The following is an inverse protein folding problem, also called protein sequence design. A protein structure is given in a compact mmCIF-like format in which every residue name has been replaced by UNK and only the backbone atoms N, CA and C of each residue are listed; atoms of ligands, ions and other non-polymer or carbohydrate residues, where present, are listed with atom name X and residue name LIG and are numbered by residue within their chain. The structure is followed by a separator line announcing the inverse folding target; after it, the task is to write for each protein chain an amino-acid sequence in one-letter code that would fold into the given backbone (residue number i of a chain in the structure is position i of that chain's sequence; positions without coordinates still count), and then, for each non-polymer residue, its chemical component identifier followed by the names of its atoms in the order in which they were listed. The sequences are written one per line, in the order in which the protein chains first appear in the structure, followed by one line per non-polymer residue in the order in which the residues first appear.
data_IF_210202123975
#
_entry.id   IF_210202123975
#
_cell.length_a   1.000
_cell.length_b   1.000
_cell.length_c   1.000
_cell.angle_alpha   90.00
_cell.angle_beta   90.00
_cell.angle_gamma   90.00
#
_symmetry.space_group_name_H-M   'P 1'
#
loop_
_entity.id
_entity.type
_entity.pdbx_description
1 polymer ?
#
# COMPACT_ATOMS: atom_id res chain seq x y z
N UNK A 1 -11.62 -0.35 19.89
CA UNK A 1 -11.74 -0.14 21.16
C UNK A 1 -10.96 1.80 21.70
N UNK A 2 -11.82 2.27 22.19
CA UNK A 2 -11.56 3.85 22.28
C UNK A 2 -10.42 4.17 23.25
N UNK A 3 -10.49 3.02 24.59
CA UNK A 3 -9.73 3.33 25.78
C UNK A 3 -8.30 2.77 25.16
N UNK A 4 -8.03 1.50 24.06
CA UNK A 4 -6.92 1.50 23.68
C UNK A 4 -6.38 2.49 22.96
N UNK A 5 -6.85 3.32 22.28
CA UNK A 5 -6.76 4.44 21.37
C UNK A 5 -5.91 5.60 22.54
N UNK A 6 -6.89 5.37 23.67
CA UNK A 6 -6.09 7.11 24.39
C UNK A 6 -4.79 6.43 25.09
N UNK A 7 -4.89 5.07 25.52
CA UNK A 7 -3.88 4.96 26.27
C UNK A 7 -2.36 4.79 25.32
N UNK A 8 -2.39 4.27 23.47
CA UNK A 8 -1.55 4.61 23.38
C UNK A 8 -0.98 6.37 22.98
N UNK A 9 -2.00 6.88 22.89
CA UNK A 9 -1.21 8.60 23.03
C UNK A 9 -2.29 9.52 23.70
N UNK A 10 -1.84 10.40 24.66
CA UNK A 10 -2.95 11.33 25.38
C UNK A 10 -3.29 12.34 24.34
N UNK A 11 -2.73 12.39 23.61
CA UNK A 11 -2.99 13.55 22.52
C UNK A 11 -4.53 13.02 21.28
N UNK A 12 -4.42 12.00 21.76
CA UNK A 12 -5.84 11.18 20.85
C UNK A 12 -6.95 11.25 22.03
N UNK A 13 -8.01 12.12 20.89
CA UNK A 13 -9.32 12.72 21.71
C UNK A 13 -9.87 11.27 20.63
N UNK A 14 -10.43 11.03 21.48
CA UNK A 14 -11.90 9.76 21.60
C UNK A 14 -13.34 10.31 21.49
N UNK A 15 -14.56 9.97 20.61
CA UNK A 15 -15.37 10.00 21.03
C UNK A 15 -16.55 9.02 19.91
N UNK A 16 -17.91 8.55 20.52
CA UNK A 16 -18.39 7.86 19.96
C UNK A 16 -19.37 8.05 18.93
N UNK A 17 -19.01 9.68 18.47
CA UNK A 17 -20.11 10.27 17.84
C UNK A 17 -19.32 11.02 16.71
N UNK A 18 -19.47 10.40 15.22
CA UNK A 18 -19.11 10.54 13.95
C UNK A 18 -18.80 12.44 13.61
N UNK A 19 -20.08 12.90 13.84
CA UNK A 19 -20.64 14.12 13.67
C UNK A 19 -19.43 15.33 14.99
N UNK A 20 -19.03 15.08 15.89
CA UNK A 20 -18.38 15.65 16.94
C UNK A 20 -16.88 15.58 16.26
N UNK A 21 -16.49 14.50 15.63
CA UNK A 21 -15.02 14.22 15.37
C UNK A 21 -14.56 15.11 13.97
N UNK A 22 -15.73 15.06 12.91
CA UNK A 22 -15.89 15.68 11.74
C UNK A 22 -15.97 17.23 12.22
N UNK A 23 -16.66 17.76 12.91
CA UNK A 23 -16.87 19.41 13.27
C UNK A 23 -15.38 19.87 13.43
N UNK A 24 -14.54 19.02 14.13
CA UNK A 24 -13.29 19.80 14.96
C UNK A 24 -11.84 19.59 13.75
N UNK A 25 -11.88 18.58 12.57
CA UNK A 25 -10.97 17.99 11.87
C UNK A 25 -10.72 19.16 10.63
N UNK A 26 -9.46 19.22 10.14
CA UNK A 26 -9.21 19.62 8.70
C UNK A 26 -9.24 18.36 7.53
N UNK A 27 -8.87 17.56 7.82
CA UNK A 27 -9.30 16.37 7.02
C UNK A 27 -9.58 15.13 7.98
N UNK A 28 -10.75 14.80 7.08
CA UNK A 28 -11.61 13.97 7.26
C UNK A 28 -11.05 12.59 6.68
N UNK A 29 -11.08 11.65 8.18
CA UNK A 29 -10.31 10.10 7.09
C UNK A 29 -11.69 9.35 7.32
N UNK A 30 -12.22 8.78 6.57
CA UNK A 30 -13.10 7.27 6.50
C UNK A 30 -12.74 6.29 6.05
N UNK A 31 -12.02 5.58 7.25
CA UNK A 31 -11.52 4.36 7.31
C UNK A 31 -12.31 3.12 7.87
N UNK A 32 -13.08 3.27 6.93
CA UNK A 32 -14.37 2.29 6.99
C UNK A 32 -14.53 1.07 6.00
N UNK A 33 -15.44 0.33 6.18
CA UNK A 33 -15.27 -0.98 5.30
C UNK A 33 -16.37 -0.28 4.47
N UNK A 34 -16.26 -0.47 2.67
CA UNK A 34 -16.80 -0.22 1.78
C UNK A 34 -18.34 0.29 1.55
N UNK A 35 -19.07 -0.90 2.46
CA UNK A 35 -20.50 -0.75 2.83
C UNK A 35 -20.64 -0.29 3.95
N UNK A 36 -20.32 0.63 4.61
CA UNK A 36 -20.57 1.38 5.88
C UNK A 36 -20.39 2.97 4.94
N UNK A 37 -19.88 3.17 3.83
CA UNK A 37 -19.61 4.48 3.69
C UNK A 37 -20.75 5.40 3.51
N UNK A 38 -22.00 4.77 3.06
CA UNK A 38 -23.09 5.51 2.60
C UNK A 38 -23.85 5.60 3.84
N UNK A 39 -23.68 4.93 5.14
CA UNK A 39 -24.11 5.30 6.09
C UNK A 39 -23.27 6.19 7.05
N UNK A 40 -22.38 6.31 7.03
CA UNK A 40 -21.27 7.49 7.37
C UNK A 40 -21.60 8.30 6.81
N UNK A 41 -21.39 8.73 5.70
CA UNK A 41 -21.70 9.76 4.63
C UNK A 41 -22.89 10.24 5.31
N UNK A 42 -24.15 9.66 5.14
CA UNK A 42 -25.31 10.41 5.39
C UNK A 42 -25.01 10.81 7.22
N UNK A 43 -24.82 10.01 7.72
CA UNK A 43 -24.83 10.91 9.19
C UNK A 43 -23.52 12.12 9.20
N UNK A 44 -22.66 12.37 8.64
CA UNK A 44 -21.69 13.09 8.93
C UNK A 44 -21.86 14.27 7.10
N UNK A 45 -22.45 14.05 6.09
CA UNK A 45 -22.71 15.06 5.34
C UNK A 45 -23.03 16.64 5.60
N UNK A 46 -24.07 16.44 6.28
CA UNK A 46 -23.83 18.16 6.59
C UNK A 46 -23.79 18.94 7.46
N UNK A 47 -22.54 18.23 8.18
CA UNK A 47 -22.04 18.72 9.08
C UNK A 47 -20.37 19.07 8.68
N UNK A 48 -19.91 18.65 7.29
CA UNK A 48 -18.64 18.74 7.21
C UNK A 48 -18.62 20.26 6.38
N UNK A 49 -17.83 20.84 6.45
CA UNK A 49 -17.32 22.61 6.10
C UNK A 49 -16.54 22.05 4.83
N UNK A 50 -17.02 21.65 3.27
CA UNK A 50 -16.41 21.71 2.47
C UNK A 50 -15.79 22.68 2.00
N UNK A 51 -15.51 23.95 2.44
CA UNK A 51 -14.50 25.23 1.84
C UNK A 51 -13.52 24.62 2.55
N UNK A 52 -13.01 24.54 3.93
CA UNK A 52 -12.67 23.89 4.98
C UNK A 52 -11.80 22.52 4.66
N UNK A 53 -12.64 21.37 5.08
CA UNK A 53 -12.43 20.25 5.31
C UNK A 53 -12.02 19.24 3.72
N UNK A 54 -10.95 18.66 3.78
CA UNK A 54 -10.58 17.81 3.04
C UNK A 54 -10.85 16.30 3.42
N UNK A 55 -12.08 15.45 2.54
CA UNK A 55 -12.01 14.21 2.56
C UNK A 55 -11.46 12.85 2.17
N UNK A 56 -10.64 11.95 2.94
CA UNK A 56 -10.00 11.14 2.63
C UNK A 56 -10.32 9.60 3.09
N UNK A 57 -10.85 9.19 1.76
CA UNK A 57 -11.15 7.74 1.96
C UNK A 57 -10.19 6.82 1.49
N UNK A 58 -10.09 5.85 2.80
CA UNK A 58 -9.10 4.94 2.72
C UNK A 58 -9.97 3.26 2.47
N UNK A 59 -11.07 2.84 1.60
CA UNK A 59 -12.02 2.48 1.17
C UNK A 59 -11.91 1.90 -0.31
N UNK A 60 -11.56 0.61 -0.30
CA UNK A 60 -10.96 0.09 -1.29
C UNK A 60 -12.41 -0.57 -2.35
N UNK A 61 -12.17 0.10 -4.00
CA UNK A 61 -13.62 -0.10 -4.58
C UNK A 61 -14.51 1.18 -4.18
N UNK A 62 -14.33 2.31 -3.81
CA UNK A 62 -15.44 3.48 -3.69
C UNK A 62 -14.65 4.28 -4.68
N UNK A 63 -15.13 5.04 -5.75
CA UNK A 63 -13.98 5.38 -6.69
C UNK A 63 -15.28 6.92 -6.57
N UNK A 64 -14.35 8.11 -7.10
CA UNK A 64 -14.91 9.62 -7.09
C UNK A 64 -15.88 10.01 -7.89
N UNK A 65 -16.67 8.92 -8.43
CA UNK A 65 -17.89 8.66 -8.62
C UNK A 65 -19.15 8.67 -7.47
N UNK A 66 -18.70 7.47 -7.10
CA UNK A 66 -19.44 7.38 -5.74
C UNK A 66 -19.43 8.04 -4.68
N UNK A 67 -17.93 8.52 -4.28
CA UNK A 67 -17.85 9.62 -3.03
C UNK A 67 -18.54 11.39 -3.26
N UNK A 68 -19.21 11.20 -4.85
CA UNK A 68 -19.77 12.32 -5.46
C UNK A 68 -21.20 12.42 -5.35
N UNK A 69 -21.61 11.43 -4.93
CA UNK A 69 -23.18 10.67 -4.95
C UNK A 69 -23.43 10.84 -3.00
N UNK A 70 -21.95 10.84 -2.53
CA UNK A 70 -22.63 10.73 -0.75
C UNK A 70 -21.71 12.38 -0.29
N UNK A 71 -20.94 13.32 -1.15
CA UNK A 71 -20.73 14.00 -0.35
C UNK A 71 -21.02 15.03 -1.41
N UNK A 72 -20.82 16.78 -1.07
CA UNK A 72 -21.11 18.04 -2.15
C UNK A 72 -19.96 17.59 -3.67
N UNK A 73 -20.70 17.76 -4.69
CA UNK A 73 -19.39 17.49 -5.91
C UNK A 73 -18.01 18.18 -5.79
N UNK A 74 -18.39 19.35 -4.58
CA UNK A 74 -17.22 20.43 -5.17
C UNK A 74 -16.14 20.33 -3.93
N UNK A 75 -16.70 19.05 -3.23
CA UNK A 75 -15.49 18.99 -2.45
C UNK A 75 -14.41 18.43 -2.48
N UNK A 76 -12.78 19.03 -1.69
CA UNK A 76 -11.78 18.13 -1.71
C UNK A 76 -11.74 16.74 -1.47
N UNK A 77 -11.81 15.88 -2.49
CA UNK A 77 -11.44 14.64 -2.37
C UNK A 77 -10.52 13.77 -1.93
N UNK A 78 -9.68 12.78 -1.59
CA UNK A 78 -8.49 12.03 -2.11
C UNK A 78 -9.30 10.76 -1.63
N UNK A 79 -8.63 9.65 -2.68
CA UNK A 79 -8.33 8.70 -2.87
C UNK A 79 -7.19 8.10 -2.08
N UNK A 80 -7.22 7.12 -0.95
CA UNK A 80 -5.49 6.70 -0.52
C UNK A 80 -6.05 5.57 -0.48
N UNK A 81 -4.97 4.34 -1.04
CA UNK A 81 -4.84 2.74 -1.22
C UNK A 81 -3.26 2.61 -0.68
N UNK A 82 -3.72 2.05 0.94
CA UNK A 82 -2.31 1.78 1.43
C UNK A 82 -1.77 0.47 1.31
N UNK A 83 -1.27 -0.31 2.16
CA UNK A 83 -0.84 -1.50 1.89
C UNK A 83 -0.71 -1.81 3.53
N UNK A 84 -0.75 -3.16 3.54
CA UNK A 84 -0.06 -3.76 5.30
C UNK A 84 1.00 -3.34 5.91
N UNK A 85 2.15 -3.48 4.94
CA UNK A 85 3.48 -2.71 5.30
C UNK A 85 3.24 -1.42 6.00
N UNK A 86 2.20 -0.47 6.42
CA UNK A 86 1.73 0.70 6.86
C UNK A 86 2.51 0.01 8.55
N UNK A 87 2.15 -1.30 8.78
CA UNK A 87 2.38 -1.33 10.60
C UNK A 87 3.58 -1.38 10.79
N UNK A 88 4.91 -1.31 9.58
CA UNK A 88 6.39 -0.69 9.66
C UNK A 88 6.52 0.04 9.33
N UNK A 89 6.00 0.99 9.00
CA UNK A 89 6.31 2.54 8.59
C UNK A 89 6.96 2.35 6.98
N UNK A 90 6.55 1.26 5.86
CA UNK A 90 7.36 0.06 5.08
C UNK A 90 5.83 0.47 4.12
N UNK A 91 4.88 1.69 4.13
CA UNK A 91 3.73 1.50 3.18
C UNK A 91 4.41 1.44 1.48
N UNK A 92 3.41 1.16 0.97
CA UNK A 92 3.22 1.99 -0.74
C UNK A 92 2.20 2.66 -0.24
N UNK A 93 1.52 3.73 -0.43
CA UNK A 93 0.32 4.49 -0.41
C UNK A 93 0.40 5.18 -1.70
N UNK A 94 -0.92 4.45 -3.11
CA UNK A 94 -1.53 5.54 -3.65
C UNK A 94 -2.42 6.48 -3.46
N UNK A 95 -2.58 7.06 -3.93
CA UNK A 95 -3.09 8.65 -3.67
C UNK A 95 -3.27 9.34 -4.90
N UNK A 96 -4.90 9.61 -5.23
CA UNK A 96 -5.92 10.32 -6.43
C UNK A 96 -6.16 11.31 -5.66
N UNK A 97 -6.93 12.79 -6.13
CA UNK A 97 -7.40 13.62 -5.82
C UNK A 97 -8.35 14.07 -6.89
N UNK A 98 -9.46 14.67 -6.33
CA UNK A 98 -10.75 15.67 -7.06
C UNK A 98 -10.88 16.86 -5.83
N UNK A 99 -10.49 17.93 -6.99
CA UNK A 99 -10.93 19.19 -6.52
C UNK A 99 -10.11 19.57 -5.51
N UNK A 100 -8.40 19.35 -5.69
CA UNK A 100 -7.38 19.60 -4.43
C UNK A 100 -6.21 20.93 -5.56
N UNK A 101 -6.02 21.74 -4.03
CA UNK A 101 -4.93 22.22 -4.71
C UNK A 101 -4.28 21.54 -4.82
N UNK A 102 -2.34 22.32 -5.31
CA UNK A 102 -0.81 21.48 -5.40
C UNK A 102 -0.89 21.24 -3.95
N UNK A 103 -1.05 22.30 -2.85
CA UNK A 103 -1.01 22.39 -1.49
C UNK A 103 -1.35 21.74 -0.76
N UNK A 104 -3.11 21.48 -1.13
CA UNK A 104 -3.40 20.18 -0.68
C UNK A 104 -2.89 18.68 -0.82
N UNK A 105 -2.54 18.60 -1.94
CA UNK A 105 -2.18 17.55 -2.33
C UNK A 105 -0.49 17.54 -1.92
N UNK A 106 0.04 18.20 -1.94
CA UNK A 106 1.04 17.84 -0.90
C UNK A 106 1.43 17.63 0.40
N UNK A 107 0.56 18.07 0.77
CA UNK A 107 -0.19 18.11 2.23
C UNK A 107 -0.65 16.41 2.42
N UNK A 108 -1.38 16.19 1.68
CA UNK A 108 -1.81 14.60 1.80
C UNK A 108 -0.90 13.62 1.52
N UNK A 109 -0.04 13.98 0.07
CA UNK A 109 1.25 12.90 -0.17
C UNK A 109 2.42 13.38 0.94
N UNK A 110 2.29 14.44 1.86
CA UNK A 110 3.18 14.34 3.14
C UNK A 110 3.02 13.41 4.34
N UNK A 111 1.41 13.27 4.53
CA UNK A 111 1.31 12.56 5.97
C UNK A 111 1.00 11.27 5.47
N UNK A 112 0.61 10.99 4.22
CA UNK A 112 1.28 9.18 3.97
C UNK A 112 2.45 8.97 3.73
N UNK A 113 3.39 9.76 3.62
CA UNK A 113 5.19 9.31 3.09
C UNK A 113 5.72 9.57 4.40
N UNK A 114 4.71 9.69 5.83
CA UNK A 114 5.64 9.48 7.24
C UNK A 114 5.00 7.67 7.49
N UNK A 115 4.81 6.84 6.49
CA UNK A 115 4.23 5.48 6.65
C UNK A 115 4.60 4.58 5.71
N UNK A 116 5.68 5.21 4.56
CA UNK A 116 6.23 5.04 3.76
C UNK A 116 6.30 5.72 2.52
N UNK A 117 6.32 5.13 1.37
CA UNK A 117 6.21 6.28 0.53
C UNK A 117 4.70 6.38 -0.29
N UNK A 118 4.73 7.35 -1.09
CA UNK A 118 3.24 7.96 -1.13
C UNK A 118 3.50 8.31 -2.57
N UNK A 119 2.52 8.34 -3.29
CA UNK A 119 2.16 8.12 -4.71
C UNK A 119 1.41 8.75 -5.36
N UNK A 120 1.31 10.13 -5.90
CA UNK A 120 0.11 11.00 -6.74
C UNK A 120 -0.13 10.59 -8.25
N UNK A 121 -1.37 10.09 -8.57
CA UNK A 121 -1.26 9.47 -9.35
C UNK A 121 -2.76 10.06 -10.05
N UNK A 122 -3.03 9.65 -11.07
CA UNK A 122 -4.66 9.59 -11.88
C UNK A 122 -5.36 8.59 -11.26
N UNK A 123 -6.64 8.78 -11.12
CA UNK A 123 -7.40 7.81 -10.30
C UNK A 123 -7.33 6.96 -11.43
N UNK A 124 -7.47 6.73 -12.77
CA UNK A 124 -7.92 5.50 -13.57
C UNK A 124 -5.99 4.86 -13.57
N UNK A 125 -5.24 4.95 -12.93
CA UNK A 125 -4.02 4.09 -12.46
C UNK A 125 -3.82 3.39 -11.24
N UNK A 126 -5.17 3.71 -10.01
CA UNK A 126 -4.78 3.19 -8.74
C UNK A 126 -5.06 1.74 -8.59
N UNK A 127 -6.04 1.60 -9.73
CA UNK A 127 -5.98 -0.32 -10.02
C UNK A 127 -5.16 -0.72 -10.07
N UNK A 128 -3.97 -0.39 -11.07
CA UNK A 128 -2.63 -0.88 -11.73
C UNK A 128 -1.81 -1.02 -10.08
N UNK A 129 -1.46 0.54 -9.77
CA UNK A 129 -0.54 0.42 -8.02
C UNK A 129 -1.38 -0.07 -7.29
N UNK A 130 -2.23 -0.81 -6.86
CA UNK A 130 -2.67 -1.51 -5.74
C UNK A 130 -2.85 -2.89 -6.21
N UNK A 131 -2.60 -3.14 -7.57
CA UNK A 131 -2.09 -4.92 -7.94
C UNK A 131 -0.75 -4.76 -7.44
N UNK A 132 0.26 -3.82 -7.89
CA UNK A 132 1.96 -4.02 -7.44
C UNK A 132 2.09 -3.64 -6.37
N UNK A 133 1.07 -2.66 -5.54
CA UNK A 133 1.48 -2.39 -4.06
C UNK A 133 0.69 -3.13 -3.04
N UNK A 134 -0.69 -3.22 -3.12
CA UNK A 134 -0.91 -3.86 -1.99
C UNK A 134 -1.74 -5.35 -2.15
N UNK A 135 -1.69 -6.02 -3.33
CA UNK A 135 -1.83 -7.05 -4.09
C UNK A 135 -0.07 -7.78 -3.62
N UNK A 136 0.64 -6.83 -4.38
CA UNK A 136 2.67 -7.45 -4.19
C UNK A 136 3.04 -8.20 -3.04
N UNK A 137 2.13 -7.28 -2.11
CA UNK A 137 2.62 -8.14 -0.49
C UNK A 137 2.07 -9.71 -0.59
N UNK A 138 1.28 -9.59 -1.13
CA UNK A 138 0.98 -11.20 -1.37
C UNK A 138 1.91 -11.97 -1.73
N UNK A 139 2.04 -11.51 -3.18
CA UNK A 139 2.60 -12.28 -3.59
C UNK A 139 4.22 -12.62 -3.62
N UNK A 140 4.86 -11.16 -3.15
CA UNK A 140 6.09 -11.16 -2.20
C UNK A 140 6.29 -12.14 -1.20
N UNK A 141 5.37 -12.61 -0.30
CA UNK A 141 4.81 -13.26 0.71
C UNK A 141 5.21 -15.20 0.61
N UNK A 142 4.37 -15.05 -1.74
CA UNK A 142 3.96 -16.48 -1.73
C UNK A 142 5.37 -16.62 -2.48
N UNK A 143 6.48 -15.86 -2.66
CA UNK A 143 7.73 -16.25 -3.43
C UNK A 143 8.33 -16.76 -1.77
N UNK A 144 8.27 -15.73 -0.94
CA UNK A 144 9.50 -15.83 -0.12
C UNK A 144 8.82 -17.87 0.91
N UNK A 145 7.71 -17.51 0.71
CA UNK A 145 7.31 -19.39 1.16
C UNK A 145 8.12 -20.45 0.34
N UNK A 146 7.46 -19.98 -1.21
CA UNK A 146 8.39 -21.23 -1.96
C UNK A 146 9.96 -21.33 -1.83
N UNK A 147 10.69 -19.72 -1.31
CA UNK A 147 11.75 -20.25 -1.47
C UNK A 147 12.21 -20.83 -0.41
N UNK A 148 11.44 -20.60 1.09
CA UNK A 148 11.85 -21.24 2.25
C UNK A 148 11.17 -22.79 1.73
N UNK A 149 10.21 -23.27 1.03
CA UNK A 149 10.09 -24.52 0.78
C UNK A 149 10.76 -25.39 0.15
N UNK A 150 11.82 -24.60 -0.25
CA UNK A 150 13.00 -25.25 -1.83
C UNK A 150 14.06 -25.26 -0.41
N UNK A 151 14.68 -24.58 0.42
CA UNK A 151 15.51 -24.46 1.29
C UNK A 151 15.02 -25.53 2.50
N UNK A 152 13.84 -25.89 3.10
CA UNK A 152 13.89 -26.73 3.78
C UNK A 152 14.21 -28.54 2.74
N UNK A 153 13.42 -28.83 1.82
CA UNK A 153 13.82 -29.95 0.74
C UNK A 153 15.31 -29.99 0.58
N UNK A 154 16.09 -28.72 0.64
CA UNK A 154 17.58 -28.83 0.55
C UNK A 154 18.47 -29.81 1.82
N UNK A 155 17.58 -29.49 2.78
CA UNK A 155 17.76 -29.69 4.33
C UNK A 155 17.77 -28.70 5.23
N UNK A 156 17.67 -27.97 4.87
CA UNK A 156 17.69 -26.60 5.50
C UNK A 156 16.59 -26.36 6.79
N UNK A 157 17.65 -26.21 8.05
CA UNK A 157 16.03 -25.89 9.06
C UNK A 157 14.78 -24.71 8.67
N UNK A 158 13.83 -24.93 9.04
CA UNK A 158 12.72 -23.49 8.32
C UNK A 158 12.89 -22.72 9.16
N UNK A 159 13.22 -22.95 10.11
CA UNK A 159 13.70 -20.89 11.16
C UNK A 159 14.67 -20.34 10.10
N UNK A 160 16.23 -21.38 9.81
CA UNK A 160 16.65 -20.76 9.28
C UNK A 160 16.66 -20.05 7.92
N UNK A 161 16.59 -21.42 7.13
CA UNK A 161 15.67 -20.73 5.90
C UNK A 161 14.92 -19.77 5.65
N UNK A 162 13.78 -19.43 6.33
CA UNK A 162 13.43 -18.05 6.62
C UNK A 162 14.10 -16.38 6.51
N UNK A 163 15.37 -16.99 7.51
CA UNK A 163 16.06 -15.62 7.89
C UNK A 163 17.17 -15.43 6.62
N UNK A 164 17.50 -16.71 5.96
CA UNK A 164 18.84 -16.47 5.05
C UNK A 164 17.45 -15.53 3.34
N UNK A 165 16.19 -16.41 3.22
CA UNK A 165 15.76 -15.63 2.27
C UNK A 165 15.45 -14.07 2.77
N UNK A 166 14.58 -13.65 3.92
CA UNK A 166 14.66 -12.63 4.20
C UNK A 166 15.34 -11.57 3.75
N UNK A 167 16.88 -12.39 4.39
CA UNK A 167 17.84 -11.42 4.30
C UNK A 167 18.46 -11.09 2.54
N UNK A 168 18.39 -12.39 2.05
CA UNK A 168 18.71 -12.52 0.40
C UNK A 168 18.02 -11.22 -0.02
N UNK A 169 16.80 -11.30 0.35
CA UNK A 169 15.75 -10.03 -0.48
C UNK A 169 15.74 -8.65 -0.06
N UNK A 170 15.95 -8.21 1.05
CA UNK A 170 16.82 -7.11 2.08
C UNK A 170 17.91 -6.70 0.94
N UNK A 171 18.87 -7.53 0.83
CA UNK A 171 20.34 -7.02 0.04
C UNK A 171 20.07 -7.13 -1.54
N UNK A 172 19.05 -7.91 -2.19
CA UNK A 172 18.62 -7.50 -3.55
C UNK A 172 18.18 -6.34 -3.47
N UNK A 173 16.99 -5.93 -2.78
CA UNK A 173 16.52 -4.35 -3.19
C UNK A 173 17.32 -3.33 -2.69
N UNK A 174 18.47 -3.83 -1.62
CA UNK A 174 18.94 -2.33 -1.66
C UNK A 174 20.38 -2.23 -2.25
N UNK A 175 20.23 -3.67 -3.08
CA UNK A 175 21.57 -3.18 -4.42
C UNK A 175 21.05 -2.38 -5.44
N UNK A 176 19.75 -2.74 -5.90
CA UNK A 176 18.94 -2.21 -6.74
C UNK A 176 18.73 -0.79 -6.71
N UNK A 177 18.63 -0.28 -5.23
CA UNK A 177 18.41 1.08 -5.21
C UNK A 177 19.55 1.53 -4.90
N UNK A 178 20.77 0.91 -4.57
CA UNK A 178 22.27 1.43 -3.73
C UNK A 178 23.01 2.33 -5.39
N UNK A 179 22.82 1.05 -6.58
CA UNK A 179 22.82 0.91 -7.76
C UNK A 179 22.65 1.86 -8.73
N UNK A 180 21.06 2.21 -8.50
CA UNK A 180 19.98 2.94 -9.35
C UNK A 180 20.39 1.75 -10.58
N UNK A 181 20.49 0.32 -10.66
CA UNK A 181 20.47 -0.23 -11.55
C UNK A 181 19.20 -1.11 -12.27
N UNK A 182 19.17 -1.68 -13.41
CA UNK A 182 18.02 -2.65 -13.81
C UNK A 182 18.11 -3.91 -13.55
N UNK A 183 17.10 -5.00 -13.00
CA UNK A 183 16.89 -6.11 -12.38
C UNK A 183 18.27 -6.87 -13.07
N UNK A 184 18.20 -6.68 -14.56
CA UNK A 184 18.56 -8.07 -15.19
C UNK A 184 20.29 -7.43 -15.07
N UNK A 185 20.79 -6.47 -15.06
CA UNK A 185 21.77 -6.09 -14.64
C UNK A 185 22.86 -6.45 -13.49
N UNK A 186 21.91 -6.78 -12.68
CA UNK A 186 22.24 -7.22 -11.09
C UNK A 186 21.98 -8.58 -11.33
N UNK A 187 21.25 -9.34 -11.87
CA UNK A 187 20.91 -10.66 -12.00
C UNK A 187 22.41 -11.26 -13.10
N UNK A 188 22.64 -10.71 -14.04
CA UNK A 188 24.13 -10.93 -15.10
C UNK A 188 25.66 -11.38 -13.93
N UNK A 189 25.42 -9.57 -12.80
CA UNK A 189 26.12 -9.69 -11.91
C UNK A 189 26.73 -10.90 -11.12
N UNK A 190 25.25 -11.98 -10.88
CA UNK A 190 25.56 -13.14 -9.96
C UNK A 190 25.50 -14.13 -10.90
N UNK A 191 25.30 -14.34 -12.07
CA UNK A 191 25.43 -15.53 -13.18
C UNK A 191 26.68 -16.08 -13.72
N UNK A 192 27.35 -16.74 -12.99
CA UNK A 192 28.46 -16.94 -14.03
C UNK A 192 28.59 -18.01 -14.40
N UNK A 193 29.12 -18.23 -15.60
CA UNK A 193 29.36 -19.42 -16.49
C UNK A 193 29.01 -20.95 -16.55
N UNK A 194 27.95 -21.40 -16.18
CA UNK A 194 28.41 -22.92 -15.82
C UNK A 194 27.91 -23.11 -14.45
N UNK A 195 27.52 -21.72 -13.89
CA UNK A 195 27.13 -21.57 -12.50
C UNK A 195 25.90 -22.48 -11.91
N UNK A 196 25.56 -22.33 -10.64
CA UNK A 196 24.29 -22.91 -10.46
C UNK A 196 23.13 -22.09 -10.38
N UNK A 197 23.27 -20.65 -10.50
CA UNK A 197 22.60 -19.17 -10.53
C UNK A 197 22.23 -19.54 -11.73
N UNK A 198 22.40 -19.98 -13.16
CA UNK A 198 21.79 -19.68 -14.38
C UNK A 198 21.34 -20.66 -14.69
N UNK A 199 21.52 -22.22 -13.96
CA UNK A 199 20.23 -23.12 -14.26
C UNK A 199 19.09 -22.74 -13.44
N UNK A 200 19.31 -22.50 -11.91
CA UNK A 200 18.34 -22.23 -11.27
C UNK A 200 17.25 -21.02 -11.65
N UNK A 201 17.90 -19.95 -12.66
CA UNK A 201 17.03 -19.01 -13.23
C UNK A 201 16.21 -19.98 -14.84
N UNK A 202 16.82 -20.76 -15.46
CA UNK A 202 16.64 -20.97 -16.71
C UNK A 202 15.84 -22.21 -16.62
N UNK A 203 15.36 -22.99 -15.58
CA UNK A 203 14.67 -23.94 -14.26
C UNK A 203 12.63 -23.05 -14.40
N UNK A 204 13.30 -21.76 -13.32
CA UNK A 204 12.32 -21.42 -12.59
C UNK A 204 11.31 -20.31 -14.01
N UNK A 205 12.00 -20.37 -15.63
CA UNK A 205 11.44 -19.89 -16.46
C UNK A 205 11.07 -20.67 -17.56
N UNK A 206 11.78 -21.79 -17.25
CA UNK A 206 11.02 -23.11 -18.07
C UNK A 206 9.66 -23.62 -17.30
N UNK A 207 9.72 -23.08 -15.85
CA UNK A 207 7.94 -23.74 -15.22
C UNK A 207 7.27 -21.76 -15.30
N UNK A 208 7.67 -21.33 -16.27
CA UNK A 208 6.77 -19.89 -16.23
C UNK A 208 6.46 -19.03 -14.91
N UNK A 209 7.62 -18.43 -14.64
CA UNK A 209 7.70 -18.27 -13.31
C UNK A 209 7.47 -16.50 -13.79
N UNK A 210 7.94 -15.75 -14.72
CA UNK A 210 7.91 -14.91 -15.04
C UNK A 210 6.32 -14.55 -15.65
N UNK A 211 6.11 -15.13 -16.76
CA UNK A 211 4.58 -15.44 -17.01
C UNK A 211 3.20 -15.39 -15.88
N UNK A 212 3.43 -16.36 -14.69
CA UNK A 212 2.99 -16.70 -13.65
C UNK A 212 2.45 -14.80 -12.84
N UNK A 213 4.11 -13.96 -12.79
CA UNK A 213 4.25 -12.83 -12.02
C UNK A 213 3.50 -11.85 -12.41
N UNK A 214 3.33 -11.93 -13.83
CA UNK A 214 2.75 -10.70 -15.07
C UNK A 214 1.07 -11.28 -15.27
N UNK A 215 0.60 -12.54 -15.26
CA UNK A 215 -0.65 -12.57 -14.98
C UNK A 215 -1.53 -13.06 -13.78
N UNK A 216 -0.69 -12.88 -12.68
CA UNK A 216 -1.26 -12.57 -11.43
C UNK A 216 -1.41 -11.00 -11.19
N UNK A 217 -0.43 -10.01 -11.61
CA UNK A 217 -0.95 -8.73 -11.90
C UNK A 217 -2.13 -8.17 -12.49
N UNK A 218 -2.14 -8.74 -13.38
CA UNK A 218 -3.33 -8.45 -14.36
C UNK A 218 -4.31 -8.77 -14.06
#
# INVERSE_FOLDING_TARGET
NLDALKAFDSAIVTSNSNIEVVKQADIVVLAVKPWLMEVIADEIERKIDYKRQMIVSIAAGVDFEKMRGLFDSEATMFRVIPNTAIEVLQSVSTISSCNASPEQETLVVSLFSELGKAFLVPETQLNAFMSLSSCGIAYAFRYIRAAMEGGVEMGIYPNIAKEVVLQTLRGAIDLLEANNSHPEVEIDKVTTPGGITIKGLNEMEANGFTNAVIKGLK
#
